data_IF_343172555485
#
_entry.id   IF_343172555485
#
_cell.length_a   1.000
_cell.length_b   1.000
_cell.length_c   1.000
_cell.angle_alpha   90.00
_cell.angle_beta   90.00
_cell.angle_gamma   90.00
#
_symmetry.space_group_name_H-M   'P 1'
#
loop_
_entity.id
_entity.type
_entity.pdbx_description
1 polymer ?
#
# COMPACT_ATOMS: atom_id res chain seq x y z
N UNK A 1 -2.05 -12.05 -20.33
CA UNK A 1 -0.62 -12.63 -19.85
C UNK A 1 -0.09 -11.62 -18.68
N UNK A 2 0.14 -12.27 -17.52
CA UNK A 2 0.32 -11.34 -16.95
C UNK A 2 1.71 -10.85 -16.94
N UNK A 3 2.32 -9.35 -16.18
CA UNK A 3 3.40 -8.81 -16.35
C UNK A 3 3.70 -9.02 -14.77
N UNK A 4 4.85 -8.68 -14.33
CA UNK A 4 5.40 -8.57 -13.35
C UNK A 4 5.70 -7.35 -13.22
N UNK A 5 5.34 -6.45 -11.80
CA UNK A 5 5.93 -5.21 -11.50
C UNK A 5 7.11 -5.25 -10.77
N UNK A 6 8.27 -4.74 -10.90
CA UNK A 6 9.32 -4.62 -9.66
C UNK A 6 9.70 -3.65 -9.42
N UNK A 7 10.14 -2.79 -8.91
CA UNK A 7 10.60 -1.54 -8.21
C UNK A 7 12.01 -1.46 -7.09
N UNK A 8 12.78 -1.29 -6.96
CA UNK A 8 13.95 -0.87 -5.55
C UNK A 8 13.33 0.35 -4.91
N UNK A 9 12.61 0.98 -5.33
CA UNK A 9 11.66 2.17 -4.14
C UNK A 9 10.84 1.62 -3.64
N UNK A 10 10.58 -0.08 -3.66
CA UNK A 10 9.75 -0.42 -2.41
C UNK A 10 10.07 -1.57 -2.39
N UNK A 11 9.72 -2.21 -0.93
CA UNK A 11 10.43 -3.33 -0.09
C UNK A 11 10.79 -4.45 -1.83
N UNK A 12 11.97 -4.91 -1.18
CA UNK A 12 11.65 -6.49 -2.07
C UNK A 12 10.85 -7.87 -1.72
N UNK A 13 10.40 -8.27 -2.04
CA UNK A 13 9.33 -9.27 -1.83
C UNK A 13 10.29 -10.43 -1.27
N UNK A 14 9.76 -10.85 0.43
CA UNK A 14 10.56 -11.79 1.35
C UNK A 14 9.61 -13.35 1.47
N UNK A 15 9.24 -13.55 0.41
CA UNK A 15 9.01 -14.84 -0.44
C UNK A 15 8.27 -14.69 -1.43
N UNK A 16 7.66 -15.97 -2.19
CA UNK A 16 6.87 -16.22 -3.25
C UNK A 16 5.85 -15.29 -4.07
N UNK A 17 6.19 -13.88 -4.19
CA UNK A 17 5.06 -13.38 -4.17
C UNK A 17 5.93 -11.97 -5.23
N UNK A 18 5.27 -11.31 -5.78
CA UNK A 18 5.49 -10.18 -6.72
C UNK A 18 4.92 -8.97 -6.29
N UNK A 19 5.77 -7.81 -6.00
CA UNK A 19 5.11 -6.57 -5.75
C UNK A 19 3.59 -5.97 -5.91
N UNK A 20 3.63 -6.23 -7.74
CA UNK A 20 2.56 -5.77 -8.40
C UNK A 20 2.44 -6.89 -9.29
N UNK A 21 1.62 -7.09 -10.29
CA UNK A 21 0.94 -7.56 -11.08
C UNK A 21 -0.02 -6.87 -11.95
N UNK A 22 0.57 -6.66 -13.19
CA UNK A 22 -0.15 -6.04 -14.37
C UNK A 22 -0.94 -7.24 -15.51
N UNK A 23 -2.21 -6.96 -15.34
CA UNK A 23 -3.09 -7.74 -16.50
C UNK A 23 -3.61 -6.99 -17.45
N UNK A 24 -3.92 -7.18 -18.44
CA UNK A 24 -4.52 -5.92 -19.30
C UNK A 24 -4.48 -4.82 -18.91
N UNK A 25 -5.15 -3.66 -18.79
CA UNK A 25 -5.19 -2.19 -17.94
C UNK A 25 -5.19 -2.34 -16.31
N UNK A 26 -5.33 -3.45 -16.01
CA UNK A 26 -5.30 -3.23 -14.19
C UNK A 26 -3.73 -4.05 -13.78
N UNK A 27 -3.85 -3.21 -12.12
CA UNK A 27 -2.73 -3.39 -11.68
C UNK A 27 -3.28 -3.90 -10.25
N UNK A 28 -2.76 -4.93 -10.11
CA UNK A 28 -3.14 -5.98 -8.39
C UNK A 28 -1.80 -5.76 -7.51
N UNK A 29 -2.03 -4.94 -6.78
CA UNK A 29 -0.57 -4.53 -5.30
C UNK A 29 -0.61 -5.97 -4.29
N UNK A 30 0.46 -6.30 -4.01
CA UNK A 30 0.62 -6.95 -2.84
C UNK A 30 0.41 -5.90 -1.59
N UNK A 31 0.18 -6.51 -0.52
CA UNK A 31 -0.18 -5.66 0.60
C UNK A 31 1.31 -4.94 0.66
N UNK A 32 1.51 -3.55 1.14
CA UNK A 32 2.64 -2.93 1.79
C UNK A 32 2.81 -2.71 2.86
N UNK A 33 3.57 -2.56 3.69
CA UNK A 33 3.89 -2.32 5.21
C UNK A 33 5.07 -1.73 5.25
N UNK A 34 5.40 -1.02 6.71
CA UNK A 34 5.98 0.10 6.50
C UNK A 34 7.43 -0.14 6.50
N UNK A 35 8.58 -0.86 5.49
CA UNK A 35 9.75 -1.37 5.54
C UNK A 35 10.50 -0.15 4.97
N UNK A 36 11.37 0.18 5.34
CA UNK A 36 11.92 1.08 4.47
C UNK A 36 12.36 0.27 3.30
N UNK A 37 12.41 1.03 1.77
CA UNK A 37 13.43 0.15 0.89
C UNK A 37 14.65 0.33 0.77
N UNK A 38 15.63 1.17 0.92
CA UNK A 38 16.87 1.70 1.52
C UNK A 38 17.73 1.00 2.21
N UNK A 39 16.89 1.10 3.41
CA UNK A 39 17.62 -0.12 4.49
C UNK A 39 17.15 -1.28 5.11
N UNK A 40 16.12 -1.54 4.38
CA UNK A 40 14.96 -3.12 4.81
C UNK A 40 14.64 -3.35 6.78
N UNK A 41 14.70 -1.73 6.82
CA UNK A 41 14.13 -2.02 8.19
C UNK A 41 12.81 -1.96 8.63
N UNK A 42 11.76 -2.17 9.36
CA UNK A 42 11.07 -1.00 10.01
C UNK A 42 10.53 0.05 10.16
N UNK A 43 9.40 0.73 10.31
CA UNK A 43 9.46 1.72 10.52
C UNK A 43 8.24 1.96 11.24
N UNK A 44 7.35 1.59 12.71
CA UNK A 44 6.50 1.62 12.79
C UNK A 44 5.93 2.02 14.21
N UNK A 45 6.88 3.44 14.46
CA UNK A 45 6.93 3.64 15.71
C UNK A 45 6.04 4.75 15.93
N UNK A 46 5.60 5.58 14.85
CA UNK A 46 4.58 6.54 15.10
C UNK A 46 3.90 6.12 13.98
N UNK A 47 2.55 5.69 13.72
CA UNK A 47 1.03 5.53 13.28
C UNK A 47 1.06 6.45 11.85
N UNK A 48 1.70 7.60 12.29
CA UNK A 48 1.04 8.62 10.84
C UNK A 48 2.32 8.50 9.80
N UNK A 49 3.98 8.18 10.31
CA UNK A 49 4.80 8.21 9.70
C UNK A 49 4.97 6.26 9.40
N UNK A 50 4.66 5.58 10.04
CA UNK A 50 4.34 4.11 9.40
C UNK A 50 3.33 4.23 7.97
N UNK A 51 2.15 5.20 8.55
CA UNK A 51 1.24 4.96 7.17
C UNK A 51 1.72 5.87 5.88
N UNK A 52 2.37 7.05 6.34
CA UNK A 52 2.97 7.85 5.15
C UNK A 52 4.17 6.92 4.36
N UNK A 53 4.92 6.22 5.23
CA UNK A 53 6.04 5.07 4.35
C UNK A 53 5.29 3.77 3.76
N UNK A 54 3.59 3.63 4.27
CA UNK A 54 2.87 2.68 3.17
C UNK A 54 2.89 3.05 2.02
N UNK A 55 2.09 4.63 2.15
CA UNK A 55 1.90 5.29 0.96
C UNK A 55 2.64 5.49 -0.14
N UNK A 56 4.04 5.49 0.40
CA UNK A 56 5.09 5.99 -0.40
C UNK A 56 5.91 5.10 -1.15
N UNK A 57 5.68 3.40 -0.63
CA UNK A 57 5.71 2.07 -0.79
C UNK A 57 4.61 2.28 -2.04
N UNK A 58 3.60 2.24 -1.73
CA UNK A 58 2.68 2.05 -2.96
C UNK A 58 2.63 2.67 -4.04
N UNK A 59 2.78 4.80 -4.08
CA UNK A 59 3.56 5.45 -4.99
C UNK A 59 4.22 4.58 -6.09
N UNK A 60 5.45 4.00 -5.16
CA UNK A 60 6.85 3.67 -5.57
C UNK A 60 5.90 2.19 -7.09
N UNK A 61 5.73 1.83 -6.61
CA UNK A 61 4.93 0.34 -7.30
C UNK A 61 4.00 0.77 -8.55
N UNK A 62 3.01 1.94 -7.94
CA UNK A 62 1.90 2.30 -9.18
C UNK A 62 2.88 3.21 -10.19
N UNK A 63 3.94 3.81 -9.58
CA UNK A 63 4.51 4.27 -10.40
C UNK A 63 5.33 3.45 -11.59
N UNK A 64 6.12 2.29 -11.31
CA UNK A 64 6.82 1.17 -11.86
C UNK A 64 5.98 0.52 -12.64
N UNK A 65 4.53 0.56 -12.96
CA UNK A 65 3.30 0.08 -13.37
C UNK A 65 2.90 1.26 -14.78
N UNK A 66 3.63 2.45 -14.77
CA UNK A 66 3.47 3.58 -15.20
C UNK A 66 2.07 4.57 -14.52
N UNK A 67 1.70 4.28 -13.60
CA UNK A 67 0.77 4.55 -12.85
C UNK A 67 0.69 5.22 -11.40
N UNK A 68 -0.33 6.42 -11.48
CA UNK A 68 -0.11 7.45 -10.07
C UNK A 68 -1.84 6.86 -9.18
N UNK A 69 -1.76 7.49 -8.08
CA UNK A 69 -3.20 7.26 -7.56
C UNK A 69 -4.13 7.61 -7.68
N UNK A 70 -4.64 8.21 -9.05
CA UNK A 70 -5.38 9.16 -9.99
C UNK A 70 -5.81 7.38 -11.00
N UNK A 71 -4.91 6.24 -10.91
CA UNK A 71 -5.77 5.26 -11.40
C UNK A 71 -6.05 4.38 -10.33
N UNK A 72 -6.09 4.36 -9.27
CA UNK A 72 -6.79 3.39 -7.75
C UNK A 72 -8.22 3.51 -7.83
N UNK A 73 -8.53 2.24 -8.07
CA UNK A 73 -10.25 2.17 -8.13
C UNK A 73 -10.00 1.17 -6.52
N UNK A 74 -9.21 0.46 -6.49
CA UNK A 74 -10.23 0.31 -4.80
C UNK A 74 -8.83 -0.09 -3.80
N UNK A 75 -8.90 -0.07 -2.63
CA UNK A 75 -7.76 -0.17 -1.74
C UNK A 75 -8.61 -0.58 -0.48
N UNK A 76 -7.74 -1.89 0.10
CA UNK A 76 -8.20 -2.10 1.05
C UNK A 76 -7.02 -2.09 2.11
N UNK A 77 -7.09 -1.69 3.19
CA UNK A 77 -6.62 -1.22 4.45
C UNK A 77 -7.26 -2.45 5.61
N UNK A 78 -6.15 -2.98 6.26
CA UNK A 78 -5.92 -3.54 7.73
C UNK A 78 -5.16 -3.27 8.10
N UNK A 79 -5.65 -3.11 9.65
CA UNK A 79 -4.86 -2.43 10.93
C UNK A 79 -5.18 -3.50 11.94
N UNK A 80 -4.09 -3.34 13.14
CA UNK A 80 -4.01 -4.10 14.08
C UNK A 80 -4.63 -3.22 15.53
N UNK A 81 -5.17 -2.44 15.10
CA UNK A 81 -5.78 -2.02 16.34
C UNK A 81 -6.31 -0.54 15.37
N UNK A 82 -8.17 -0.91 15.49
CA UNK A 82 -9.15 -0.02 14.79
C UNK A 82 -9.06 1.22 15.69
N UNK A 83 -8.20 1.57 16.99
CA UNK A 83 -8.28 2.70 17.41
C UNK A 83 -7.45 3.37 17.02
N UNK A 84 -6.22 3.17 15.85
CA UNK A 84 -5.26 3.79 14.91
C UNK A 84 -5.84 4.44 13.35
N UNK A 85 -7.52 4.27 13.63
CA UNK A 85 -8.16 4.55 12.40
C UNK A 85 -8.31 5.77 11.81
N UNK A 86 -8.64 6.64 12.61
CA UNK A 86 -8.21 8.14 12.42
C UNK A 86 -7.30 8.98 12.31
N UNK A 87 -6.04 8.45 12.60
CA UNK A 87 -5.10 8.91 12.24
C UNK A 87 -4.18 8.24 11.04
N UNK A 88 -4.26 6.96 10.69
CA UNK A 88 -4.47 6.21 9.30
C UNK A 88 -5.04 7.03 8.23
N UNK A 89 -6.61 7.13 8.63
CA UNK A 89 -7.21 7.95 7.67
C UNK A 89 -6.64 9.12 7.43
N UNK A 90 -6.43 9.85 7.96
CA UNK A 90 -5.89 11.26 7.93
C UNK A 90 -4.95 11.77 6.73
N UNK A 91 -3.64 10.57 7.24
CA UNK A 91 -2.56 10.52 6.29
C UNK A 91 -3.00 9.81 4.67
N UNK A 92 -4.05 8.26 4.89
CA UNK A 92 -4.48 8.07 3.85
C UNK A 92 -5.39 9.33 2.72
N UNK A 93 -6.20 10.11 3.27
CA UNK A 93 -6.71 11.00 2.50
C UNK A 93 -6.12 12.22 1.85
N UNK A 94 -4.66 12.68 2.76
CA UNK A 94 -3.77 13.31 1.73
C UNK A 94 -3.34 13.08 0.20
N UNK A 95 -3.48 11.87 -0.03
CA UNK A 95 -3.30 10.86 -0.90
C UNK A 95 -3.72 10.94 -2.17
N UNK A 96 -5.41 11.40 -2.13
CA UNK A 96 -6.52 11.05 -2.71
C UNK A 96 -7.73 12.49 -3.02
N UNK A 97 -8.29 13.08 -4.07
CA UNK A 97 -9.11 13.88 -4.04
C UNK A 97 -10.33 13.03 -3.38
N UNK A 98 -11.17 13.78 -2.77
CA UNK A 98 -12.21 12.73 -2.24
C UNK A 98 -13.29 13.14 -3.02
N UNK A 99 -13.26 13.37 -3.54
CA UNK A 99 -14.21 13.77 -5.45
C UNK A 99 -13.87 11.95 -6.05
N UNK A 100 -13.21 11.70 -6.15
CA UNK A 100 -12.56 10.70 -6.92
C UNK A 100 -12.13 10.04 -6.03
N UNK A 101 -12.03 9.66 -4.69
CA UNK A 101 -11.22 8.86 -4.55
C UNK A 101 -11.87 7.07 -4.44
N UNK A 102 -10.70 6.03 -4.04
CA UNK A 102 -11.11 4.67 -4.91
C UNK A 102 -12.17 4.36 -4.06
N UNK A 103 -12.47 2.87 -4.11
CA UNK A 103 -13.70 2.32 -3.33
C UNK A 103 -12.91 1.61 -2.44
N UNK A 104 -12.91 1.48 -0.68
CA UNK A 104 -12.00 1.03 -0.02
C UNK A 104 -13.09 0.12 1.36
N UNK A 105 -12.15 -0.63 2.16
CA UNK A 105 -12.72 -1.14 3.12
C UNK A 105 -11.34 -0.68 4.17
N UNK A 106 -11.60 -0.94 5.62
CA UNK A 106 -10.96 -0.78 6.43
C UNK A 106 -11.24 -1.63 7.57
N UNK A 107 -10.45 -2.72 7.73
CA UNK A 107 -10.72 -4.47 8.72
C UNK A 107 -9.82 -4.30 9.29
N UNK A 108 -10.36 -4.66 11.18
CA UNK A 108 -9.04 -4.73 12.00
C UNK A 108 -8.80 -6.11 12.20
N UNK A 109 -7.69 -6.78 12.19
CA UNK A 109 -6.93 -8.15 12.17
C UNK A 109 -5.99 -8.63 13.37
N UNK A 110 -6.34 -9.84 13.66
CA UNK A 110 -5.62 -10.64 14.69
C UNK A 110 -3.86 -9.86 14.92
N UNK A 111 -3.19 -10.38 13.76
CA UNK A 111 -1.93 -9.85 13.32
C UNK A 111 -1.50 -9.88 11.97
N UNK A 112 -0.63 -8.70 11.44
CA UNK A 112 -0.27 -8.50 10.52
C UNK A 112 1.20 -8.94 10.63
N UNK A 113 1.79 -9.12 9.00
CA UNK A 113 3.30 -9.63 8.60
C UNK A 113 4.34 -8.74 9.65
N UNK A 114 5.35 -9.10 10.42
CA UNK A 114 5.81 -8.38 11.14
C UNK A 114 5.62 -8.09 12.47
N UNK A 115 4.32 -8.01 12.85
CA UNK A 115 3.20 -7.44 13.42
C UNK A 115 3.51 -5.90 13.49
N UNK A 116 3.32 -5.41 12.25
CA UNK A 116 3.40 -3.85 11.88
C UNK A 116 1.71 -3.78 12.22
N UNK A 117 1.31 -2.26 11.99
CA UNK A 117 0.10 -1.49 12.77
C UNK A 117 -0.60 -1.22 11.42
N UNK A 118 -0.37 -1.34 10.12
CA UNK A 118 -0.81 -1.03 8.97
C UNK A 118 -0.43 -1.96 7.86
N UNK A 119 -1.53 -2.66 7.04
CA UNK A 119 -0.92 -2.83 5.83
C UNK A 119 -2.30 -2.71 4.95
N UNK A 120 -1.78 -2.09 3.75
CA UNK A 120 -2.43 -1.57 2.25
C UNK A 120 -1.64 -2.35 0.87
N UNK A 121 -3.20 -2.36 0.54
CA UNK A 121 -3.33 -2.93 -0.80
C UNK A 121 -4.00 -2.31 -1.82
N UNK A 122 -4.06 -2.46 -3.10
CA UNK A 122 -4.69 -1.68 -4.09
C UNK A 122 -4.94 -1.94 -5.85
N UNK A 123 -5.87 -1.63 -6.09
CA UNK A 123 -6.21 -2.81 -7.51
C UNK A 123 -6.47 -0.87 -8.25
N UNK A 124 -5.75 -0.78 -9.18
CA UNK A 124 -5.43 0.27 -10.04
C UNK A 124 -5.90 -0.25 -12.00
N UNK A 125 -5.96 0.71 -12.80
CA UNK A 125 -6.90 0.84 -13.52
C UNK A 125 -6.24 1.86 -14.73
N UNK A 126 -5.98 1.52 -15.85
CA UNK A 126 -5.09 2.78 -17.04
C UNK A 126 -6.53 3.54 -17.32
#
# INVERSE_FOLDING_TARGET
>A
MKKIIHTDKAPAPIGPYSQAIQFGNMLYTSGQIAINPATGDLEIEDIKAETTLVMENLRAVLQAAGMNFEHVIKASIFVSDMHNFAAINKVYATYFNEATAPARETVEVANLPKFVNVEISMIASL
#
